data_IF_226833990955
#
_entry.id   IF_226833990955
#
_cell.length_a   1.000
_cell.length_b   1.000
_cell.length_c   1.000
_cell.angle_alpha   90.00
_cell.angle_beta   90.00
_cell.angle_gamma   90.00
#
_symmetry.space_group_name_H-M   'P 1'
#
loop_
_entity.id
_entity.type
_entity.pdbx_description
1 polymer ?
#
# COMPACT_ATOMS: atom_id res chain seq x y z
N UNK A 1 14.73 2.37 33.20
CA UNK A 1 15.48 1.27 32.03
C UNK A 1 15.14 -0.12 32.05
N UNK A 2 14.22 0.14 30.53
CA UNK A 2 13.84 -1.53 30.41
C UNK A 2 12.60 -1.31 28.90
N UNK A 3 13.16 -0.86 27.89
CA UNK A 3 12.32 -1.02 26.95
C UNK A 3 13.41 -1.75 25.57
N UNK A 4 14.39 -2.58 25.93
CA UNK A 4 15.33 -2.89 24.48
C UNK A 4 15.12 -4.40 24.10
N UNK A 5 13.57 -4.92 24.27
CA UNK A 5 13.23 -6.27 23.47
C UNK A 5 12.04 -6.41 22.60
N UNK A 6 12.00 -5.28 21.86
CA UNK A 6 10.65 -5.55 21.23
C UNK A 6 11.18 -5.41 19.72
N UNK A 7 12.24 -5.08 19.08
CA UNK A 7 12.27 -4.63 17.70
C UNK A 7 12.90 -6.00 17.03
N UNK A 8 12.84 -6.78 17.22
CA UNK A 8 13.32 -8.38 16.88
C UNK A 8 12.81 -9.16 16.62
N UNK A 9 11.46 -9.02 15.56
CA UNK A 9 10.98 -10.01 14.83
C UNK A 9 9.91 -9.87 13.11
N UNK A 10 10.64 -8.46 12.88
CA UNK A 10 10.08 -8.56 11.42
C UNK A 10 11.26 -8.87 10.14
N UNK A 11 11.49 -9.90 9.22
CA UNK A 11 12.66 -10.01 8.61
C UNK A 11 11.86 -9.75 7.20
N UNK A 12 12.75 -8.74 6.42
CA UNK A 12 12.49 -7.35 5.67
C UNK A 12 11.52 -6.65 6.11
N UNK A 13 12.02 -5.64 7.37
CA UNK A 13 11.77 -3.86 7.03
C UNK A 13 13.12 -3.37 7.44
N UNK A 14 12.95 -2.54 6.14
CA UNK A 14 14.20 -1.17 5.99
C UNK A 14 13.01 -0.05 6.58
N UNK A 15 13.24 0.27 7.67
CA UNK A 15 12.90 1.48 8.12
C UNK A 15 13.90 2.48 7.61
N UNK A 16 13.61 3.12 6.63
CA UNK A 16 14.43 4.18 6.26
C UNK A 16 14.18 5.52 7.06
N UNK A 17 15.37 6.20 8.19
CA UNK A 17 14.78 7.57 8.55
C UNK A 17 15.49 8.72 7.45
N UNK A 18 15.51 9.71 7.29
CA UNK A 18 14.91 10.62 6.41
C UNK A 18 15.42 11.78 6.96
N UNK A 19 16.29 12.49 7.25
CA UNK A 19 16.11 14.00 7.75
C UNK A 19 16.12 14.99 7.44
N UNK A 20 15.12 16.18 7.65
CA UNK A 20 14.80 17.54 6.84
C UNK A 20 15.65 17.80 5.74
N UNK A 21 15.02 18.17 4.55
CA UNK A 21 16.34 18.78 3.30
C UNK A 21 16.41 17.82 1.84
N UNK A 22 16.21 16.95 2.28
CA UNK A 22 16.45 16.28 0.84
C UNK A 22 15.39 15.51 -0.20
N UNK A 23 14.55 15.78 -0.39
CA UNK A 23 13.22 15.30 -1.29
C UNK A 23 13.93 14.26 -2.18
N UNK A 24 15.07 14.81 -2.99
CA UNK A 24 15.23 14.18 -4.69
C UNK A 24 16.06 13.18 -3.80
N UNK A 25 16.89 13.47 -3.17
CA UNK A 25 17.55 11.88 -1.96
C UNK A 25 16.72 10.83 -1.66
N UNK A 26 15.19 11.54 -1.14
CA UNK A 26 13.92 10.37 -0.68
C UNK A 26 14.14 9.63 -1.96
N UNK A 27 13.77 10.53 -3.02
CA UNK A 27 13.20 9.74 -4.12
C UNK A 27 13.61 9.00 -5.03
N UNK A 28 14.94 9.46 -5.23
CA UNK A 28 16.51 8.52 -5.55
C UNK A 28 16.56 6.95 -4.82
N UNK A 29 16.60 7.52 -3.62
CA UNK A 29 16.57 6.37 -2.62
C UNK A 29 15.06 5.27 -2.75
N UNK A 30 13.98 5.30 -3.19
CA UNK A 30 12.89 4.96 -2.85
C UNK A 30 12.88 4.22 -4.21
N UNK A 31 13.50 4.78 -5.68
CA UNK A 31 13.68 4.37 -7.06
C UNK A 31 14.38 3.21 -6.87
N UNK A 32 15.90 3.27 -5.93
CA UNK A 32 16.66 2.15 -6.26
C UNK A 32 16.33 1.05 -5.15
N UNK A 33 14.96 1.26 -4.14
CA UNK A 33 14.74 0.17 -3.70
C UNK A 33 13.72 -0.23 -4.34
N UNK A 34 12.57 0.11 -4.75
CA UNK A 34 11.94 -0.56 -5.80
C UNK A 34 12.43 -1.12 -7.10
N UNK A 35 13.37 -0.67 -7.89
CA UNK A 35 14.11 -1.67 -8.70
C UNK A 35 15.01 -3.00 -8.06
N UNK A 36 14.93 -2.65 -6.98
CA UNK A 36 15.37 -4.24 -6.69
C UNK A 36 14.20 -5.62 -6.22
N UNK A 37 14.59 -6.75 -6.69
CA UNK A 37 13.63 -7.59 -7.38
C UNK A 37 13.29 -8.57 -5.52
N UNK A 38 14.15 -7.97 -4.85
CA UNK A 38 13.04 -8.63 -3.37
C UNK A 38 11.79 -7.51 -3.28
N UNK A 39 11.00 -8.68 -2.38
CA UNK A 39 10.13 -8.72 -1.99
C UNK A 39 9.81 -7.41 -0.37
N UNK A 40 9.47 -6.08 -0.59
CA UNK A 40 9.80 -5.70 0.85
C UNK A 40 8.99 -4.26 0.71
N UNK A 41 8.84 -4.15 2.16
CA UNK A 41 8.09 -3.14 2.99
C UNK A 41 9.06 -1.93 3.29
N UNK A 42 8.19 -1.02 2.35
CA UNK A 42 9.09 0.13 2.65
C UNK A 42 8.64 1.65 3.28
N UNK A 43 8.84 1.78 4.69
CA UNK A 43 8.00 2.66 5.67
C UNK A 43 8.56 3.97 5.41
N UNK A 44 8.53 5.02 5.46
CA UNK A 44 8.59 6.55 5.21
C UNK A 44 8.32 7.32 6.48
N UNK A 45 9.16 7.58 7.62
CA UNK A 45 8.66 8.25 8.56
C UNK A 45 9.66 9.19 8.44
N UNK A 46 8.98 10.80 8.65
CA UNK A 46 9.59 12.03 9.54
C UNK A 46 8.75 12.72 9.83
N UNK A 47 9.25 13.48 10.78
CA UNK A 47 8.32 15.08 10.86
C UNK A 47 7.44 15.46 10.06
N UNK A 48 6.18 16.19 10.28
CA UNK A 48 5.34 16.98 10.00
C UNK A 48 5.91 17.87 9.20
N UNK A 49 5.46 18.56 7.63
CA UNK A 49 5.63 19.21 6.77
C UNK A 49 7.04 18.77 5.71
N UNK A 50 7.88 17.82 5.85
CA UNK A 50 8.88 17.50 5.07
C UNK A 50 8.89 17.11 3.87
N UNK A 51 7.46 16.51 3.33
CA UNK A 51 7.29 16.93 1.52
C UNK A 51 7.01 15.46 1.59
N UNK A 52 6.89 14.55 3.04
CA UNK A 52 6.91 13.13 2.02
C UNK A 52 5.42 12.62 1.03
N UNK A 53 4.27 13.27 1.33
CA UNK A 53 3.47 13.64 0.35
C UNK A 53 4.12 13.68 -0.87
N UNK A 54 4.63 14.77 -1.09
CA UNK A 54 5.41 15.16 -2.12
C UNK A 54 5.71 13.87 -3.09
N UNK A 55 7.11 13.71 -2.73
CA UNK A 55 7.76 12.19 -2.90
C UNK A 55 6.59 11.01 -3.09
N UNK A 56 5.66 10.96 -2.40
CA UNK A 56 5.01 9.14 -2.64
C UNK A 56 4.13 9.66 -4.09
N UNK A 57 3.92 10.91 -3.89
CA UNK A 57 3.18 11.40 -5.84
C UNK A 57 4.02 11.39 -6.37
N UNK A 58 5.33 11.86 -6.28
CA UNK A 58 6.29 11.78 -7.31
C UNK A 58 6.69 10.60 -7.79
N UNK A 59 6.86 9.43 -6.64
CA UNK A 59 7.15 8.20 -7.17
C UNK A 59 5.57 7.59 -7.54
N UNK A 60 4.73 7.69 -6.89
CA UNK A 60 3.36 7.20 -7.94
C UNK A 60 3.39 7.76 -9.72
N UNK A 61 3.47 8.79 -10.19
CA UNK A 61 3.57 9.06 -11.07
C UNK A 61 4.84 8.74 -12.10
N UNK A 62 6.26 8.50 -11.21
CA UNK A 62 7.08 7.89 -12.37
C UNK A 62 6.24 6.23 -11.95
N UNK A 63 6.56 5.63 -11.16
CA UNK A 63 6.26 3.75 -11.32
C UNK A 63 4.68 3.61 -11.95
N UNK A 64 3.93 4.51 -12.52
CA UNK A 64 2.75 4.70 -13.63
C UNK A 64 3.25 4.85 -14.98
N UNK A 65 3.83 5.66 -14.99
CA UNK A 65 4.94 5.76 -15.99
C UNK A 65 5.52 4.81 -16.70
N UNK A 66 6.26 3.72 -15.99
CA UNK A 66 6.64 2.51 -15.99
C UNK A 66 5.78 1.88 -16.00
N UNK A 67 4.63 2.03 -15.99
CA UNK A 67 3.75 0.59 -15.51
C UNK A 67 3.78 -0.78 -14.38
N UNK A 68 4.59 0.52 -13.63
CA UNK A 68 4.68 -0.78 -12.09
C UNK A 68 4.16 -0.33 -10.80
N UNK A 69 3.15 0.49 -11.01
CA UNK A 69 1.87 1.21 -10.18
C UNK A 69 0.60 0.36 -10.25
N UNK A 70 0.55 -1.00 -9.09
CA UNK A 70 -0.66 -1.78 -8.64
C UNK A 70 -1.59 -0.77 -7.95
N UNK A 71 -1.41 0.80 -7.74
CA UNK A 71 -1.78 1.45 -6.48
C UNK A 71 -1.78 1.95 -5.83
N UNK A 72 -2.67 3.21 -5.68
CA UNK A 72 -2.33 4.54 -4.66
C UNK A 72 -3.27 4.66 -3.38
N UNK A 73 -3.17 4.89 -2.41
CA UNK A 73 -4.07 5.19 -1.69
C UNK A 73 -3.52 6.82 -0.58
N UNK A 74 -3.99 8.01 -0.66
CA UNK A 74 -2.81 9.01 -0.34
C UNK A 74 -4.35 9.55 0.88
N UNK A 75 -4.24 9.26 2.23
CA UNK A 75 -4.81 9.96 2.98
C UNK A 75 -4.81 10.87 3.78
N UNK A 76 -6.15 11.85 3.97
CA UNK A 76 -6.40 12.58 3.90
C UNK A 76 -7.62 13.48 5.12
N UNK A 77 -7.28 13.60 6.23
CA UNK A 77 -8.58 14.29 6.97
C UNK A 77 -9.46 15.44 6.25
N UNK A 78 -8.98 16.04 5.67
CA UNK A 78 -9.86 16.75 5.08
C UNK A 78 -11.13 16.30 4.40
N UNK A 79 -10.72 15.08 3.75
CA UNK A 79 -11.99 14.51 2.77
C UNK A 79 -12.38 12.91 3.42
N UNK A 80 -13.18 12.76 3.52
CA UNK A 80 -14.07 11.76 4.17
C UNK A 80 -13.91 10.03 3.94
N UNK A 81 -13.70 10.32 2.30
CA UNK A 81 -13.49 9.21 1.97
C UNK A 81 -12.22 8.70 1.63
N UNK A 82 -11.18 9.59 2.45
CA UNK A 82 -9.89 9.60 2.20
C UNK A 82 -9.21 9.62 3.59
N UNK A 83 -9.90 9.38 4.61
CA UNK A 83 -9.56 9.42 6.25
C UNK A 83 -10.21 8.37 6.75
N UNK A 84 -10.62 7.37 6.01
CA UNK A 84 -11.36 5.85 6.93
C UNK A 84 -10.12 4.95 5.93
N UNK A 85 -10.13 3.36 6.95
CA UNK A 85 -9.37 2.63 6.20
C UNK A 85 -10.37 1.09 5.30
N UNK A 86 -11.48 1.74 5.65
CA UNK A 86 -12.43 1.45 4.99
C UNK A 86 -12.72 1.09 3.04
N UNK A 87 -11.94 2.64 3.26
CA UNK A 87 -12.09 2.87 1.44
C UNK A 87 -10.86 2.23 0.59
N UNK A 88 -9.78 1.83 1.67
CA UNK A 88 -8.38 1.79 0.88
C UNK A 88 -8.69 0.43 -0.35
N UNK A 89 -9.09 -0.76 0.54
CA UNK A 89 -9.82 -1.86 -0.44
C UNK A 89 -10.46 -1.68 -1.83
N UNK A 90 -11.70 -0.99 -1.50
CA UNK A 90 -12.50 -0.71 -2.63
C UNK A 90 -11.59 0.14 -3.98
N UNK A 91 -10.73 1.28 -3.23
CA UNK A 91 -9.92 2.24 -4.06
C UNK A 91 -9.00 1.96 -4.73
N UNK A 92 -8.41 0.86 -4.31
CA UNK A 92 -7.13 -0.34 -4.93
C UNK A 92 -8.13 -1.44 -5.59
N UNK A 93 -9.47 -2.03 -5.96
CA UNK A 93 -10.26 -2.38 -6.73
C UNK A 93 -10.29 -1.43 -7.54
N UNK A 94 -10.81 -0.53 -7.74
CA UNK A 94 -11.17 0.12 -8.95
C UNK A 94 -10.59 0.81 -9.73
N UNK A 95 -8.99 0.97 -8.91
CA UNK A 95 -7.78 1.66 -9.71
C UNK A 95 -7.49 0.28 -10.39
N UNK A 96 -7.27 -0.71 -10.21
CA UNK A 96 -6.73 -2.35 -10.62
C UNK A 96 -7.44 -1.99 -12.17
N UNK A 97 -8.92 -2.04 -11.58
CA UNK A 97 -10.24 -2.59 -12.31
C UNK A 97 -10.23 -1.34 -14.12
N UNK A 98 -9.78 -0.03 -13.06
CA UNK A 98 -9.98 1.34 -14.17
C UNK A 98 -8.58 0.35 -15.44
N UNK A 99 -7.52 -0.13 -14.97
CA UNK A 99 -5.78 -0.25 -15.92
C UNK A 99 -6.01 -1.38 -16.54
N UNK A 100 -7.26 -2.04 -15.70
CA UNK A 100 -6.01 -3.37 -16.22
C UNK A 100 -8.20 -4.30 -16.74
N UNK A 101 -8.48 -4.41 -17.83
CA UNK A 101 -9.67 -5.42 -17.96
C UNK A 101 -9.78 -7.06 -17.66
N UNK A 102 -8.80 -7.43 -17.51
CA UNK A 102 -8.59 -8.76 -16.84
C UNK A 102 -9.02 -8.56 -15.55
N UNK A 103 -8.08 -7.68 -14.82
CA UNK A 103 -9.16 -7.11 -13.20
C UNK A 103 -10.38 -6.91 -13.47
N UNK A 104 -10.60 -5.97 -14.40
CA UNK A 104 -12.15 -5.42 -14.28
C UNK A 104 -12.96 -6.10 -14.03
N UNK A 105 -13.04 -7.71 -14.85
CA UNK A 105 -13.80 -8.97 -15.32
C UNK A 105 -14.20 -9.37 -13.90
N UNK A 106 -12.76 -9.61 -13.32
CA UNK A 106 -13.28 -10.64 -12.03
C UNK A 106 -13.76 -9.62 -10.95
N UNK A 107 -13.43 -8.31 -10.51
CA UNK A 107 -14.15 -7.56 -10.03
C UNK A 107 -15.48 -6.92 -10.08
N UNK A 108 -15.72 -7.07 -11.22
CA UNK A 108 -17.56 -7.28 -11.38
C UNK A 108 -17.65 -7.92 -11.51
N UNK A 109 -17.47 -9.44 -11.62
CA UNK A 109 -17.90 -10.92 -11.24
C UNK A 109 -18.06 -11.37 -10.00
N UNK A 110 -17.14 -10.30 -9.12
CA UNK A 110 -17.31 -11.10 -7.67
C UNK A 110 -18.71 -10.14 -6.86
N UNK A 111 -18.16 -8.86 -7.30
CA UNK A 111 -19.59 -7.58 -6.84
C UNK A 111 -20.88 -8.19 -7.75
N UNK A 112 -21.10 -8.83 -8.65
CA UNK A 112 -22.63 -9.56 -8.82
C UNK A 112 -22.96 -10.75 -8.34
N UNK A 113 -22.09 -11.49 -7.93
CA UNK A 113 -22.05 -12.71 -7.48
C UNK A 113 -22.21 -12.62 -6.09
N UNK A 114 -21.82 -10.95 -5.12
CA UNK A 114 -21.80 -11.33 -4.00
C UNK A 114 -21.90 -9.42 -3.60
N UNK A 115 -22.80 -9.01 -3.94
CA UNK A 115 -22.99 -7.49 -3.47
C UNK A 115 -22.85 -7.17 -1.95
N UNK A 116 -22.93 -7.80 -1.34
CA UNK A 116 -22.36 -6.94 -0.02
C UNK A 116 -20.86 -6.60 -0.04
N UNK A 117 -20.16 -7.28 -0.67
CA UNK A 117 -18.53 -6.34 -1.31
C UNK A 117 -18.34 -5.48 -1.50
N UNK A 118 -20.09 -3.94 -1.37
CA UNK A 118 -19.84 -2.84 -1.79
C UNK A 118 -20.21 -2.37 -0.11
N UNK A 119 -21.06 -3.18 1.36
CA UNK A 119 -21.02 -2.52 1.99
C UNK A 119 -20.25 -2.46 3.18
N UNK A 120 -20.13 -1.70 4.13
CA UNK A 120 -19.11 -1.25 5.38
C UNK A 120 -19.11 -2.49 5.86
N UNK A 121 -20.27 -3.01 6.30
CA UNK A 121 -20.11 -4.15 7.27
C UNK A 121 -19.43 -5.47 6.78
N UNK A 122 -18.89 -5.80 5.08
CA UNK A 122 -18.71 -6.79 4.79
C UNK A 122 -16.99 -6.76 5.65
N UNK A 123 -16.61 -8.29 6.09
CA UNK A 123 -15.36 -8.62 6.50
C UNK A 123 -13.53 -8.15 5.31
N UNK A 124 -13.11 -7.41 6.06
CA UNK A 124 -12.06 -6.78 5.57
C UNK A 124 -11.02 -7.85 4.79
N UNK A 125 -10.86 -9.17 5.46
CA UNK A 125 -10.95 -10.62 4.78
C UNK A 125 -11.22 -11.19 3.74
N UNK A 126 -12.70 -11.02 3.39
CA UNK A 126 -13.35 -11.29 2.47
C UNK A 126 -13.22 -9.78 1.12
N UNK A 127 -12.90 -8.51 1.45
CA UNK A 127 -12.69 -7.59 0.77
C UNK A 127 -11.21 -8.22 -0.16
N UNK A 128 -10.48 -7.86 0.96
CA UNK A 128 -9.15 -8.57 0.39
C UNK A 128 -9.09 -9.33 -0.66
N UNK A 129 -9.83 -10.66 -0.47
CA UNK A 129 -9.29 -11.80 -0.72
C UNK A 129 -9.92 -11.66 -2.48
N UNK A 130 -11.36 -10.68 -2.25
CA UNK A 130 -12.22 -11.02 -3.71
C UNK A 130 -11.81 -9.95 -4.23
N UNK A 131 -11.63 -8.89 -3.66
CA UNK A 131 -11.49 -7.74 -4.67
C UNK A 131 -9.43 -7.03 -4.94
N UNK A 132 -8.94 -7.71 -4.43
CA UNK A 132 -7.77 -7.86 -4.51
C UNK A 132 -6.49 -8.80 -4.99
N UNK A 133 -6.75 -10.14 -4.16
CA UNK A 133 -6.05 -10.86 -4.58
C UNK A 133 -6.36 -11.50 -5.75
N UNK A 134 -7.47 -12.11 -5.70
CA UNK A 134 -8.07 -12.83 -6.61
C UNK A 134 -8.06 -12.34 -8.51
N UNK A 135 -8.40 -10.80 -8.01
CA UNK A 135 -7.95 -9.75 -9.45
C UNK A 135 -5.82 -9.68 -9.86
N UNK A 136 -5.74 -9.77 -8.39
CA UNK A 136 -4.21 -9.87 -8.97
C UNK A 136 -3.23 -11.11 -9.09
N UNK A 137 -4.20 -12.06 -8.73
CA UNK A 137 -3.31 -13.60 -9.07
C UNK A 137 -3.74 -13.68 -10.21
N UNK A 138 -4.82 -13.43 -11.28
CA UNK A 138 -4.61 -12.93 -12.66
C UNK A 138 -4.37 -12.22 -13.22
N UNK A 139 -3.76 -11.16 -12.63
CA UNK A 139 -2.79 -10.24 -13.29
C UNK A 139 -1.21 -10.91 -13.24
N UNK A 140 -0.87 -11.68 -11.89
CA UNK A 140 0.40 -12.34 -11.70
C UNK A 140 0.47 -12.89 -13.47
N UNK A 141 0.22 -13.50 -14.42
CA UNK A 141 0.67 -13.97 -15.55
C UNK A 141 0.67 -13.16 -16.53
N UNK A 142 0.67 -12.15 -16.43
CA UNK A 142 0.53 -10.99 -17.69
C UNK A 142 1.55 -10.05 -16.90
N UNK A 143 1.82 -9.82 -15.80
CA UNK A 143 2.93 -9.16 -15.05
C UNK A 143 4.58 -9.71 -15.02
N UNK A 144 4.17 -11.06 -16.20
CA UNK A 144 5.20 -12.18 -15.58
C UNK A 144 6.75 -11.72 -16.51
N UNK A 145 7.99 -11.45 -15.42
CA UNK A 145 8.86 -10.89 -16.34
C UNK A 145 9.06 -9.45 -15.67
N UNK A 146 8.38 -8.60 -15.30
CA UNK A 146 8.51 -6.96 -15.14
C UNK A 146 9.11 -7.29 -13.70
N UNK A 147 9.99 -5.74 -13.18
CA UNK A 147 10.45 -5.76 -11.86
C UNK A 147 9.01 -5.48 -11.18
N UNK A 148 8.98 -6.47 -10.17
CA UNK A 148 7.41 -6.28 -9.75
C UNK A 148 6.60 -4.83 -9.12
N UNK A 149 5.23 -5.29 -8.83
CA UNK A 149 4.70 -4.17 -8.83
C UNK A 149 4.57 -3.39 -7.75
N UNK A 150 4.42 -2.32 -7.36
CA UNK A 150 4.16 -1.52 -5.95
C UNK A 150 2.92 -0.68 -6.00
N UNK A 151 2.85 -0.85 -4.75
CA UNK A 151 1.53 -0.26 -3.57
C UNK A 151 1.99 1.22 -3.13
N UNK A 152 1.68 1.87 -2.67
CA UNK A 152 1.80 2.86 -1.84
C UNK A 152 0.66 3.71 -1.15
N UNK A 153 0.60 3.52 0.16
CA UNK A 153 0.13 4.49 1.04
C UNK A 153 0.76 5.90 1.52
N UNK A 154 0.36 7.03 1.26
CA UNK A 154 0.55 8.73 2.33
C UNK A 154 -0.29 8.45 3.39
N UNK A 155 0.12 8.88 4.28
CA UNK A 155 -0.36 9.41 5.42
C UNK A 155 -1.12 8.64 6.30
N UNK A 156 -0.54 7.48 6.43
CA UNK A 156 -1.31 6.30 7.10
C UNK A 156 -1.74 6.94 8.53
N UNK A 157 -0.83 7.44 9.27
CA UNK A 157 -1.53 7.91 10.15
C UNK A 157 -2.85 9.39 10.65
N UNK A 158 -3.41 9.62 9.02
CA UNK A 158 -4.38 10.21 9.00
C UNK A 158 -5.62 9.58 8.71
N UNK A 159 -5.54 8.51 9.01
CA UNK A 159 -7.13 7.08 9.12
C UNK A 159 -7.61 7.26 10.15
N UNK A 160 -8.85 7.98 10.14
CA UNK A 160 -9.68 7.88 11.44
C UNK A 160 -10.76 6.38 11.05
N UNK A 161 -10.45 5.78 11.57
CA UNK A 161 -11.46 4.41 11.79
C UNK A 161 -11.03 3.95 13.39
N UNK A 162 -10.91 4.81 14.38
CA UNK A 162 -11.22 5.03 15.80
C UNK A 162 -9.15 4.49 16.37
N UNK A 163 -8.51 4.99 15.72
CA UNK A 163 -6.90 5.23 16.17
C UNK A 163 -5.37 4.63 15.29
N UNK A 164 -4.69 4.33 16.14
CA UNK A 164 -3.80 4.25 15.79
C UNK A 164 -3.72 2.70 15.56
N UNK A 165 -4.62 1.72 16.73
CA UNK A 165 -4.59 0.63 16.88
C UNK A 165 -5.08 0.06 15.31
N UNK A 166 -5.90 0.64 14.24
CA UNK A 166 -5.85 -0.05 13.48
C UNK A 166 -4.44 -0.04 12.05
N UNK A 167 -3.87 0.90 12.51
CA UNK A 167 -2.75 0.40 11.35
C UNK A 167 -1.93 -0.64 11.41
N UNK A 168 -2.02 -1.62 12.57
CA UNK A 168 -0.99 -2.66 12.67
C UNK A 168 -1.96 -3.74 12.41
N UNK A 169 -3.63 -4.12 12.36
CA UNK A 169 -3.99 -4.88 11.71
C UNK A 169 -4.27 -4.58 10.43
N UNK A 170 -4.25 -3.64 9.64
CA UNK A 170 -4.09 -2.90 8.41
C UNK A 170 -3.18 -3.41 7.57
N UNK A 171 -1.91 -2.97 8.41
CA UNK A 171 -1.02 -2.91 7.56
C UNK A 171 -0.07 -4.80 7.44
N UNK A 172 -1.23 -5.76 8.36
CA UNK A 172 -0.36 -6.83 8.81
C UNK A 172 -1.56 -7.91 7.22
N UNK A 173 -2.62 -7.23 7.30
CA UNK A 173 -3.56 -7.41 5.88
C UNK A 173 -2.80 -7.48 4.59
N UNK A 174 -2.27 -6.46 4.55
CA UNK A 174 -1.55 -5.46 3.12
C UNK A 174 -0.28 -6.62 3.22
N UNK A 175 0.51 -6.93 4.07
CA UNK A 175 1.76 -7.40 4.09
C UNK A 175 1.65 -8.85 3.67
N UNK A 176 0.10 -9.44 3.37
CA UNK A 176 -0.24 -10.60 2.86
C UNK A 176 -0.06 -10.64 1.08
N UNK A 177 0.17 -9.28 0.21
CA UNK A 177 0.53 -9.31 -0.59
C UNK A 177 1.65 -9.17 -1.10
N UNK A 178 2.40 -8.87 -0.50
CA UNK A 178 4.33 -9.12 -0.24
C UNK A 178 4.55 -10.39 -0.14
N UNK A 179 3.56 -10.94 1.19
CA UNK A 179 4.22 -12.60 1.81
C UNK A 179 4.60 -13.56 0.54
N UNK A 180 3.00 -13.47 -0.01
CA UNK A 180 2.32 -14.77 -1.16
C UNK A 180 3.46 -14.28 -2.71
N UNK A 181 3.99 -14.95 -2.49
CA UNK A 181 4.95 -14.92 -4.07
C UNK A 181 4.08 -15.65 -5.13
N UNK A 182 2.54 -15.67 -4.92
CA UNK A 182 2.04 -16.25 -6.29
C UNK A 182 1.44 -15.16 -6.92
N UNK A 183 1.48 -13.69 -5.87
CA UNK A 183 0.78 -12.15 -6.39
C UNK A 183 2.40 -11.75 -6.51
N UNK A 184 1.56 -10.81 -7.78
CA UNK A 184 3.07 -10.16 -8.45
C UNK A 184 3.49 -8.66 -7.95
N UNK A 185 2.62 -8.45 -6.74
CA UNK A 185 2.74 -7.09 -5.60
C UNK A 185 4.56 -7.12 -4.92
N UNK A 186 5.46 -6.21 -5.38
CA UNK A 186 6.70 -6.25 -4.48
C UNK A 186 7.05 -5.39 -3.48
N UNK A 187 6.78 -4.58 -3.75
CA UNK A 187 6.71 -3.05 -2.93
C UNK A 187 5.49 -2.82 -2.14
N UNK A 188 5.69 -2.38 -1.14
CA UNK A 188 4.39 -1.45 -0.38
C UNK A 188 5.18 -0.27 0.81
N UNK A 189 4.83 0.71 -0.14
CA UNK A 189 5.46 1.96 0.67
C UNK A 189 4.01 2.46 1.21
N UNK A 190 4.78 2.80 2.42
CA UNK A 190 3.88 3.45 3.46
C UNK A 190 4.93 4.62 4.02
N UNK A 191 3.65 5.58 4.08
CA UNK A 191 4.53 7.04 4.88
C UNK A 191 3.43 7.19 6.26
N UNK A 192 4.41 7.69 6.77
CA UNK A 192 3.34 8.37 8.40
C UNK A 192 4.37 9.19 9.16
N UNK A 193 4.03 9.73 10.16
CA UNK A 193 4.74 10.56 11.06
C UNK A 193 5.61 9.88 11.72
N UNK A 194 6.64 10.08 12.39
CA UNK A 194 7.67 9.42 13.16
C UNK A 194 7.28 9.13 14.55
N UNK A 195 6.34 9.52 15.03
CA UNK A 195 5.38 9.48 16.52
C UNK A 195 4.13 8.02 16.35
N UNK A 196 3.87 7.57 15.18
CA UNK A 196 3.33 7.14 14.68
C UNK A 196 3.52 5.51 13.83
N UNK A 197 4.73 5.18 14.61
CA UNK A 197 5.55 3.96 13.26
C UNK A 197 5.09 3.14 14.45
N UNK A 198 4.19 1.42 13.96
CA UNK A 198 4.37 0.74 15.37
C UNK A 198 5.43 -0.11 15.35
#
# INVERSE_FOLDING_TARGET
>A
MRSGRYLRLIRTRAALYFPPGNRLTLLRTLKDLVADDRRKIIWISSESGSGKSTVAHALADELRGEGRLAGTFFFSRKYIKRSTFDHVLHTLAYQLGLHHPRAKEIIIKAISDDPALLSSEKSRNDLIEKLIIEPLRQLAVIWKGEVGMSIILDALDEGTSSGLHYIDPFVSLLAHLIRDASLPIYNLIISSRLRDRP
#
